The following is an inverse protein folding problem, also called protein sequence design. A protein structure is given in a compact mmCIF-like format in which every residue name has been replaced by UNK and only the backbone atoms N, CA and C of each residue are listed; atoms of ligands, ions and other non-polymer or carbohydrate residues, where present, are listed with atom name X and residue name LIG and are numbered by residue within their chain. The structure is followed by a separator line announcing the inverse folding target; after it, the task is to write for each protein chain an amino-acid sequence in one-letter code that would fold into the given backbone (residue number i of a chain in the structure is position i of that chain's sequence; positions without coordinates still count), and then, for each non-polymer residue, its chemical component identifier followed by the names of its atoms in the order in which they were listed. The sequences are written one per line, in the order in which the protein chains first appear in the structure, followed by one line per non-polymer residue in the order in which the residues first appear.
data_IF_362588741789
#
_entry.id   IF_362588741789
#
_cell.length_a   1.000
_cell.length_b   1.000
_cell.length_c   1.000
_cell.angle_alpha   90.00
_cell.angle_beta   90.00
_cell.angle_gamma   90.00
#
_symmetry.space_group_name_H-M   'P 1'
#
loop_
_entity.id
_entity.type
_entity.pdbx_description
1 polymer ?
#
# COMPACT_ATOMS: atom_id res chain seq x y z
N UNK A 1 11.84 -4.92 -3.89
CA UNK A 1 11.05 -5.18 -5.19
C UNK A 1 10.20 -4.32 -5.15
N UNK A 2 9.84 -3.75 -6.39
CA UNK A 2 8.62 -2.44 -6.59
C UNK A 2 7.26 -3.78 -7.26
N UNK A 3 6.58 -2.68 -6.58
CA UNK A 3 5.28 -3.01 -7.11
C UNK A 3 4.64 -1.53 -7.23
N UNK A 4 2.94 -2.01 -8.15
CA UNK A 4 2.94 -0.91 -8.66
C UNK A 4 1.54 -0.66 -7.12
N UNK A 5 1.43 0.86 -6.87
CA UNK A 5 0.59 1.17 -5.76
C UNK A 5 -0.80 0.94 -6.20
N UNK A 6 -1.42 0.78 -7.28
CA UNK A 6 -2.83 0.05 -7.17
C UNK A 6 -2.66 -1.13 -6.30
N UNK A 7 -1.99 -2.20 -6.84
CA UNK A 7 -1.90 -3.54 -6.65
C UNK A 7 -2.13 -3.75 -5.19
N UNK A 8 -1.76 -2.80 -4.17
CA UNK A 8 -1.43 -2.54 -2.94
C UNK A 8 -2.99 -1.72 -2.80
N UNK A 9 -3.14 -0.82 -3.05
CA UNK A 9 -4.59 -0.28 -3.03
C UNK A 9 -6.07 -1.29 -2.98
N UNK A 10 -5.80 -2.05 -4.56
CA UNK A 10 -6.94 -3.20 -4.48
C UNK A 10 -6.89 -4.31 -3.46
N UNK A 11 -5.71 -4.96 -3.13
CA UNK A 11 -5.20 -5.99 -2.15
C UNK A 11 -5.89 -5.27 -0.61
N UNK A 12 -5.81 -4.33 -0.24
CA UNK A 12 -6.45 -3.54 0.88
C UNK A 12 -8.00 -3.23 0.72
N UNK A 13 -8.55 -2.84 -0.28
CA UNK A 13 -10.21 -2.74 -0.65
C UNK A 13 -10.85 -3.99 -0.60
N UNK A 14 -9.99 -5.29 -1.70
CA UNK A 14 -10.24 -7.07 -1.06
C UNK A 14 -10.72 -7.57 0.26
N UNK A 15 -9.49 -6.96 1.06
CA UNK A 15 -9.95 -7.27 2.52
C UNK A 15 -10.61 -6.47 2.96
N UNK A 16 -11.24 -5.38 2.45
CA UNK A 16 -12.81 -4.22 3.09
C UNK A 16 -11.86 -3.49 3.94
N UNK A 17 -10.30 -3.13 4.14
CA UNK A 17 -9.49 -1.79 4.44
C UNK A 17 -9.77 -0.62 3.75
N UNK A 18 -10.85 -0.29 3.27
CA UNK A 18 -10.95 1.33 2.71
C UNK A 18 -10.50 2.15 3.13
N UNK A 19 -10.55 2.72 4.43
CA UNK A 19 -9.51 3.20 5.27
C UNK A 19 -8.26 3.63 4.50
N UNK A 20 -7.31 2.46 4.61
CA UNK A 20 -6.15 2.04 4.35
C UNK A 20 -5.72 1.98 2.66
N UNK A 21 -7.03 1.69 2.05
CA UNK A 21 -6.59 1.78 0.63
C UNK A 21 -6.74 3.33 0.60
N UNK A 22 -7.55 4.41 1.06
CA UNK A 22 -7.71 5.70 1.09
C UNK A 22 -6.08 6.87 1.54
N UNK A 23 -5.50 5.81 2.42
CA UNK A 23 -4.13 6.43 3.08
C UNK A 23 -3.40 5.87 1.72
N UNK A 24 -3.18 4.75 1.35
CA UNK A 24 -2.40 4.34 0.57
C UNK A 24 -2.34 5.15 -0.78
N UNK A 25 -3.56 5.36 -1.00
CA UNK A 25 -3.72 6.17 -2.46
C UNK A 25 -2.77 7.63 -2.22
N UNK A 26 -2.86 7.97 -0.52
CA UNK A 26 -2.47 9.65 -0.68
C UNK A 26 -0.86 9.49 -0.37
N UNK A 27 -0.40 8.57 0.23
CA UNK A 27 0.96 8.49 1.15
C UNK A 27 1.81 7.62 0.33
N UNK A 28 1.70 6.84 -0.46
CA UNK A 28 2.36 5.84 -1.30
C UNK A 28 2.85 6.43 -2.88
N UNK A 29 4.12 6.44 -3.39
CA UNK A 29 4.37 6.93 -4.77
C UNK A 29 3.78 5.60 -5.67
N UNK A 30 3.58 6.05 -6.98
CA UNK A 30 3.45 5.21 -7.93
C UNK A 30 3.86 3.83 -8.10
N UNK A 31 5.41 4.00 -8.00
CA UNK A 31 6.31 2.49 -7.91
C UNK A 31 6.49 2.41 -6.10
N UNK A 32 6.03 1.47 -5.84
CA UNK A 32 6.44 1.31 -4.12
C UNK A 32 7.53 0.21 -4.27
N UNK A 33 8.61 0.23 -3.38
CA UNK A 33 9.56 -0.23 -3.65
C UNK A 33 9.22 -0.80 -2.12
N UNK A 34 9.20 -1.87 -1.64
CA UNK A 34 9.10 -2.74 -0.94
C UNK A 34 10.07 -2.75 0.31
N UNK A 35 11.33 -2.61 -0.19
CA UNK A 35 12.44 -2.04 0.92
C UNK A 35 12.75 -0.98 1.73
N UNK A 36 12.49 0.09 0.43
CA UNK A 36 12.06 1.50 1.11
C UNK A 36 11.29 1.60 1.41
N UNK A 37 9.91 0.95 1.41
CA UNK A 37 8.40 1.98 2.02
C UNK A 37 7.97 0.81 3.00
N UNK A 38 9.20 0.00 3.59
CA UNK A 38 8.54 -0.83 3.99
C UNK A 38 8.09 -0.25 5.53
N UNK A 39 8.16 0.49 6.09
CA UNK A 39 7.75 1.18 7.24
C UNK A 39 6.33 1.44 6.73
N UNK A 40 5.96 1.96 5.71
CA UNK A 40 4.62 2.56 5.12
C UNK A 40 3.68 1.30 5.05
N UNK A 41 4.53 0.19 4.73
CA UNK A 41 3.41 -0.76 4.20
C UNK A 41 3.18 -1.93 4.84
N UNK A 42 4.03 -1.30 6.70
CA UNK A 42 3.94 -2.11 7.58
C UNK A 42 3.03 -1.36 8.43
N UNK A 43 2.63 -0.18 8.56
CA UNK A 43 1.29 0.77 9.00
C UNK A 43 0.47 0.88 8.56
N UNK A 44 -0.10 0.17 7.10
CA UNK A 44 -0.94 -0.19 6.65
C UNK A 44 -1.31 -1.20 6.60
N UNK A 45 -0.80 -2.50 7.09
CA UNK A 45 -0.59 -3.99 7.76
C UNK A 45 -0.44 -4.70 6.68
N UNK A 46 0.35 -4.34 5.52
CA UNK A 46 0.65 -5.11 4.18
C UNK A 46 2.32 -5.73 4.52
N UNK A 47 2.21 -6.64 4.94
CA UNK A 47 3.68 -7.70 4.90
C UNK A 47 4.52 -8.69 3.71
#
# INVERSE_FOLDING_TARGET
MQLDKQQIIDMLKNRGDHDKADQAQADLPDQVDTDQHSDKLSALGVD
#
